data_IF_172163549497
#
_entry.id   IF_172163549497
#
_cell.length_a   1.000
_cell.length_b   1.000
_cell.length_c   1.000
_cell.angle_alpha   90.00
_cell.angle_beta   90.00
_cell.angle_gamma   90.00
#
_symmetry.space_group_name_H-M   'P 1'
#
loop_
_entity.id
_entity.type
_entity.pdbx_description
1 polymer ?
#
# COMPACT_ATOMS: atom_id res chain seq x y z
N UNK A 1 8.44 -28.57 -29.58
CA UNK A 1 8.91 -27.38 -28.80
C UNK A 1 7.56 -26.77 -27.88
N UNK A 2 7.96 -26.88 -26.34
CA UNK A 2 6.97 -26.39 -25.88
C UNK A 2 7.26 -24.46 -25.68
N UNK A 3 5.95 -23.80 -26.85
CA UNK A 3 6.78 -22.35 -26.20
C UNK A 3 6.42 -22.07 -24.76
N UNK A 4 6.63 -20.42 -24.49
CA UNK A 4 6.39 -19.61 -23.70
C UNK A 4 5.46 -18.73 -23.53
N UNK A 5 4.26 -19.16 -22.75
CA UNK A 5 3.41 -18.54 -22.30
C UNK A 5 3.28 -17.63 -21.66
N UNK A 6 2.98 -16.09 -21.48
CA UNK A 6 2.93 -14.96 -21.16
C UNK A 6 1.70 -14.72 -20.70
N UNK A 7 1.62 -14.76 -19.18
CA UNK A 7 -0.18 -13.85 -19.11
C UNK A 7 0.40 -12.57 -18.11
N UNK A 8 -0.73 -11.63 -18.36
CA UNK A 8 -1.00 -10.98 -17.62
C UNK A 8 -0.54 -10.90 -16.38
N UNK A 9 0.33 -10.50 -15.76
CA UNK A 9 0.50 -10.67 -14.02
C UNK A 9 -0.74 -9.35 -13.56
N UNK A 10 -1.59 -10.40 -12.78
CA UNK A 10 -2.88 -9.34 -12.03
C UNK A 10 -2.28 -9.42 -10.85
N UNK A 11 -1.38 -8.11 -10.24
CA UNK A 11 -1.59 -8.29 -8.72
C UNK A 11 -2.80 -8.35 -8.27
N UNK A 12 -2.91 -9.71 -7.08
CA UNK A 12 -4.05 -9.95 -6.16
C UNK A 12 -3.97 -9.31 -4.73
N UNK A 13 -2.73 -8.28 -5.20
CA UNK A 13 -2.14 -7.83 -3.58
C UNK A 13 -2.06 -6.69 -3.71
N UNK A 14 -3.43 -5.86 -4.18
CA UNK A 14 -3.96 -4.97 -3.74
C UNK A 14 -4.20 -5.05 -2.30
N UNK A 15 -3.66 -4.39 -1.13
CA UNK A 15 -3.96 -4.45 0.02
C UNK A 15 -5.07 -4.15 0.49
N UNK A 16 -5.86 -5.39 1.12
CA UNK A 16 -7.15 -5.63 1.51
C UNK A 16 -7.60 -4.51 2.30
N UNK A 17 -6.92 -3.73 3.16
CA UNK A 17 -6.95 -2.74 3.94
C UNK A 17 -6.73 -3.57 5.53
N UNK A 18 -5.79 -4.25 5.13
CA UNK A 18 -5.75 -4.82 6.59
C UNK A 18 -4.54 -4.05 7.21
N UNK A 19 -4.33 -4.07 8.77
CA UNK A 19 -3.78 -3.42 9.87
C UNK A 19 -2.08 -3.90 9.07
N UNK A 20 -1.86 -5.15 8.90
CA UNK A 20 -0.35 -5.68 8.87
C UNK A 20 0.02 -4.96 7.38
N UNK A 21 -0.93 -4.68 6.09
CA UNK A 21 -0.06 -4.19 5.11
C UNK A 21 -0.11 -2.75 5.22
N UNK A 22 -1.13 -2.22 5.96
CA UNK A 22 -0.86 -0.56 6.91
C UNK A 22 0.49 -0.58 7.12
N UNK A 23 0.49 -1.22 8.41
CA UNK A 23 2.10 -0.98 8.98
C UNK A 23 2.98 -1.48 7.44
N UNK A 24 3.27 -2.24 7.02
CA UNK A 24 3.85 -2.71 6.21
C UNK A 24 4.61 -1.12 4.97
N UNK A 25 3.12 -0.60 4.89
CA UNK A 25 3.47 0.38 3.95
C UNK A 25 3.86 1.56 4.76
N UNK A 26 3.48 2.07 5.76
CA UNK A 26 3.76 2.83 6.79
C UNK A 26 5.34 2.58 7.24
N UNK A 27 5.71 1.88 7.33
CA UNK A 27 7.44 1.13 7.61
C UNK A 27 8.09 1.58 6.49
N UNK A 28 7.60 0.93 5.22
CA UNK A 28 8.09 1.50 3.80
C UNK A 28 8.50 3.32 4.04
N UNK A 29 7.37 3.43 3.96
CA UNK A 29 7.33 5.11 3.77
C UNK A 29 8.05 6.25 4.61
N UNK A 30 8.10 5.28 6.07
CA UNK A 30 9.22 5.86 7.30
C UNK A 30 10.98 6.47 6.27
N UNK A 31 11.54 5.62 5.59
CA UNK A 31 12.74 5.61 4.96
C UNK A 31 12.88 6.67 4.01
N UNK A 32 11.34 6.72 3.52
CA UNK A 32 11.18 8.48 2.63
C UNK A 32 10.71 9.51 3.32
N UNK A 33 10.64 9.62 4.51
CA UNK A 33 10.54 11.02 5.11
C UNK A 33 11.58 11.20 6.36
N UNK A 34 11.91 10.57 5.98
CA UNK A 34 13.63 10.52 6.92
C UNK A 34 13.50 10.02 8.78
N UNK A 35 12.15 8.90 8.62
CA UNK A 35 11.69 8.70 9.99
C UNK A 35 10.17 9.77 10.74
N UNK A 36 10.13 10.53 10.17
CA UNK A 36 9.10 11.84 10.48
C UNK A 36 7.58 10.56 10.06
N UNK A 37 7.44 10.62 11.42
CA UNK A 37 5.87 9.74 11.42
C UNK A 37 4.51 10.81 10.86
N UNK A 38 5.12 11.91 11.41
CA UNK A 38 3.67 12.64 10.72
C UNK A 38 3.35 12.83 9.51
N UNK A 39 5.15 12.99 8.60
CA UNK A 39 4.44 12.74 6.98
C UNK A 39 4.47 11.93 6.61
N UNK A 40 5.05 10.97 7.09
CA UNK A 40 4.18 9.74 6.79
C UNK A 40 3.34 9.12 6.44
N UNK A 41 1.93 9.67 7.88
CA UNK A 41 0.46 9.90 7.81
C UNK A 41 0.00 10.65 6.77
N UNK A 42 0.89 11.79 6.54
CA UNK A 42 0.27 12.46 5.56
C UNK A 42 0.29 11.89 3.67
N UNK A 43 1.36 11.35 3.74
CA UNK A 43 1.74 10.57 2.51
C UNK A 43 0.80 9.49 2.55
N UNK A 44 0.65 8.66 3.35
CA UNK A 44 -0.33 7.33 3.09
C UNK A 44 -1.48 8.39 2.66
N UNK A 45 -2.40 9.26 3.44
CA UNK A 45 -3.72 9.73 3.35
C UNK A 45 -3.40 10.27 1.56
N UNK A 46 -2.45 10.81 0.91
CA UNK A 46 -2.69 10.89 -0.13
C UNK A 46 -2.78 9.62 -1.02
N UNK A 47 -1.73 8.78 -0.55
CA UNK A 47 -2.00 7.26 -1.67
C UNK A 47 -3.52 7.12 -1.53
N UNK A 48 -3.96 7.01 -0.15
CA UNK A 48 -5.45 6.03 0.04
C UNK A 48 -6.58 6.94 -0.98
N UNK A 49 -6.30 8.18 -1.19
CA UNK A 49 -7.24 8.88 -1.98
C UNK A 49 -6.89 8.60 -3.27
N UNK A 50 -6.06 8.27 -3.88
CA UNK A 50 -5.73 7.48 -5.26
C UNK A 50 -6.19 5.64 -5.18
N UNK A 51 -5.80 5.51 -3.82
CA UNK A 51 -5.43 4.12 -4.09
C UNK A 51 -6.61 3.05 -3.72
N UNK A 52 -7.23 3.64 -2.90
CA UNK A 52 -8.41 3.07 -2.03
C UNK A 52 -7.88 1.93 -1.26
N UNK A 53 -6.69 2.32 -0.95
CA UNK A 53 -6.17 0.95 0.16
C UNK A 53 -6.54 0.53 1.27
N UNK A 54 -7.33 1.46 2.30
CA UNK A 54 -8.05 1.93 3.34
C UNK A 54 -9.19 0.73 3.32
N UNK A 55 -9.83 0.63 4.36
CA UNK A 55 -11.19 -0.15 4.58
C UNK A 55 -12.08 0.47 5.85
N UNK A 56 -13.08 -0.58 6.24
CA UNK A 56 -13.84 0.49 6.97
C UNK A 56 -13.95 0.16 8.29
N UNK A 57 -12.54 -0.81 8.35
CA UNK A 57 -12.03 -1.90 10.11
C UNK A 57 -11.00 -0.95 10.12
N UNK A 58 -10.14 -0.27 9.25
CA UNK A 58 -8.70 0.01 9.54
C UNK A 58 -8.63 1.37 8.29
N UNK A 59 -9.26 2.34 8.64
CA UNK A 59 -9.48 3.48 7.84
C UNK A 59 -8.40 4.82 8.42
N UNK A 60 -7.99 5.71 7.80
CA UNK A 60 -7.35 6.74 7.76
C UNK A 60 -8.56 8.18 7.93
N UNK A 61 -8.03 8.84 9.10
CA UNK A 61 -8.74 9.94 9.41
C UNK A 61 -9.59 10.64 8.69
#
# INVERSE_FOLDING_TARGET
MRGFEFSKFLPNDLPKGGFDEMLKLFTELLNYTAGDAGETLAWMNELDKQYKFTNNDYGMG
#
